data_IF_906467176339
#
_entry.id   IF_906467176339
#
_cell.length_a   1.000
_cell.length_b   1.000
_cell.length_c   1.000
_cell.angle_alpha   90.00
_cell.angle_beta   90.00
_cell.angle_gamma   90.00
#
_symmetry.space_group_name_H-M   'P 1'
#
loop_
_entity.id
_entity.type
_entity.pdbx_description
1 polymer ?
#
# COMPACT_ATOMS: atom_id res chain seq x y z
N UNK A 1 -9.68 1.53 -10.78
CA UNK A 1 -9.52 0.29 -10.23
C UNK A 1 -8.50 0.51 -9.13
N UNK A 2 -8.85 -0.66 -7.93
CA UNK A 2 -8.48 -0.32 -6.70
C UNK A 2 -6.99 -0.79 -6.98
N UNK A 3 -6.39 -1.50 -7.25
CA UNK A 3 -5.12 -2.01 -7.60
C UNK A 3 -4.16 -0.24 -7.97
N UNK A 4 -4.47 0.23 -9.02
CA UNK A 4 -3.80 1.39 -9.18
C UNK A 4 -4.04 2.63 -7.52
N UNK A 5 -4.98 2.60 -6.98
CA UNK A 5 -5.03 3.90 -6.13
C UNK A 5 -3.98 3.01 -5.01
N UNK A 6 -3.98 1.58 -4.56
CA UNK A 6 -2.95 0.98 -3.48
C UNK A 6 -1.51 1.78 -4.06
N UNK A 7 -1.26 1.43 -5.56
CA UNK A 7 -0.21 2.05 -5.55
C UNK A 7 0.16 3.55 -5.65
N UNK A 8 -0.71 3.88 -5.81
CA UNK A 8 -0.07 5.21 -6.06
C UNK A 8 -0.50 6.10 -4.38
N UNK A 9 -1.09 5.50 -3.36
CA UNK A 9 -1.15 5.30 -1.76
C UNK A 9 0.38 5.51 -1.56
N UNK A 10 0.31 4.13 -2.18
CA UNK A 10 1.83 3.71 -1.69
C UNK A 10 3.00 4.44 -2.17
N UNK A 11 3.28 5.27 -3.62
CA UNK A 11 3.81 5.71 -3.85
C UNK A 11 4.29 7.29 -3.07
N UNK A 12 2.88 7.65 -3.49
CA UNK A 12 2.47 8.94 -2.39
C UNK A 12 3.34 8.70 -0.81
N UNK A 13 3.32 7.65 0.32
CA UNK A 13 3.50 7.35 1.34
C UNK A 13 5.68 7.32 1.04
N UNK A 14 5.89 6.68 0.35
CA UNK A 14 7.07 6.86 0.25
C UNK A 14 7.82 8.49 -0.44
N UNK A 15 7.03 9.01 -1.29
CA UNK A 15 7.33 10.03 -1.59
C UNK A 15 7.73 11.04 -0.59
N UNK A 16 6.61 11.14 0.63
CA UNK A 16 6.44 11.48 1.78
C UNK A 16 7.14 11.16 2.66
N UNK A 17 7.61 10.30 3.06
CA UNK A 17 8.38 9.53 3.90
C UNK A 17 9.77 10.32 3.88
N UNK A 18 10.14 10.49 2.67
CA UNK A 18 11.80 11.18 2.25
C UNK A 18 11.79 12.37 2.34
N UNK A 19 10.45 13.27 2.24
CA UNK A 19 10.00 14.87 2.04
C UNK A 19 10.31 15.61 3.51
N UNK A 20 10.87 16.74 3.35
CA UNK A 20 11.03 17.58 4.95
C UNK A 20 9.49 17.49 5.17
N UNK A 21 8.23 17.40 4.34
CA UNK A 21 6.76 17.46 4.99
C UNK A 21 6.40 16.11 5.90
N UNK A 22 7.18 15.14 5.81
CA UNK A 22 7.00 13.94 7.00
C UNK A 22 7.15 14.15 8.63
N UNK A 23 6.35 15.20 8.83
CA UNK A 23 6.51 15.75 10.37
C UNK A 23 5.71 14.50 11.16
N UNK A 24 5.68 14.51 12.78
CA UNK A 24 4.93 13.65 13.48
C UNK A 24 3.56 14.31 13.49
N UNK A 25 2.93 15.42 13.01
CA UNK A 25 1.64 15.81 12.48
C UNK A 25 1.12 14.65 11.76
N UNK A 26 1.87 14.72 10.02
CA UNK A 26 1.78 13.68 9.21
C UNK A 26 1.41 12.91 9.70
N UNK A 27 2.86 11.79 10.51
CA UNK A 27 2.85 10.69 10.95
C UNK A 27 1.51 10.22 11.96
N UNK A 28 1.18 10.82 12.49
CA UNK A 28 -0.43 10.52 13.55
C UNK A 28 -1.64 10.76 12.78
N UNK A 29 -1.66 11.31 11.57
CA UNK A 29 -2.53 11.51 10.68
C UNK A 29 -2.80 9.97 10.11
N UNK A 30 -1.53 9.45 9.54
CA UNK A 30 -0.70 8.14 8.82
C UNK A 30 -1.41 7.33 9.93
N UNK A 31 -1.08 7.39 11.26
CA UNK A 31 -1.71 6.34 12.58
C UNK A 31 -3.17 6.19 12.77
N UNK A 32 -3.73 7.68 12.04
CA UNK A 32 -5.52 7.17 12.95
C UNK A 32 -6.53 6.60 11.68
N UNK A 33 -5.96 6.70 10.08
CA UNK A 33 -6.48 6.27 8.84
C UNK A 33 -6.07 4.88 8.97
N UNK A 34 -7.43 3.88 8.81
CA UNK A 34 -6.82 2.47 8.42
C UNK A 34 -6.65 2.58 7.41
N UNK A 35 -6.69 2.93 5.99
CA UNK A 35 -5.91 3.07 4.87
C UNK A 35 -5.11 3.54 4.80
N UNK A 36 -3.65 4.67 5.09
CA UNK A 36 -3.01 5.02 5.31
C UNK A 36 -2.11 4.35 6.10
N UNK A 37 -3.26 3.41 7.30
CA UNK A 37 -1.89 2.54 7.63
C UNK A 37 -1.94 1.15 7.30
N UNK A 38 -2.61 0.86 6.57
CA UNK A 38 -1.99 -0.32 6.09
C UNK A 38 -1.54 0.23 4.41
N UNK A 39 -1.37 0.88 4.00
CA UNK A 39 -0.82 1.44 2.87
C UNK A 39 0.79 1.77 3.68
N UNK A 40 1.27 2.29 4.46
CA UNK A 40 2.75 2.43 5.38
C UNK A 40 3.02 0.85 5.98
N UNK A 41 2.28 -0.22 6.34
CA UNK A 41 2.39 -1.44 6.44
C UNK A 41 3.06 -2.70 5.54
N UNK A 42 2.54 -1.76 4.51
CA UNK A 42 3.22 -2.32 3.08
C UNK A 42 4.81 -2.77 2.54
N UNK A 43 5.35 -1.27 3.54
CA UNK A 43 7.04 -1.56 3.64
C UNK A 43 7.37 -2.87 4.36
N UNK A 44 6.62 -3.65 5.18
CA UNK A 44 7.27 -4.79 5.58
C UNK A 44 7.31 -6.10 4.43
N UNK A 45 6.67 -5.82 3.28
CA UNK A 45 6.39 -7.11 2.34
C UNK A 45 7.60 -6.38 0.97
N UNK A 46 7.52 -4.82 0.86
CA UNK A 46 7.66 -4.31 -0.32
C UNK A 46 8.47 -3.37 -0.01
N UNK A 47 9.32 -2.98 -0.70
CA UNK A 47 10.61 -1.98 -1.11
C UNK A 47 10.09 -1.18 -1.33
N UNK A 48 11.24 0.18 -1.54
CA UNK A 48 11.05 1.46 -1.72
C UNK A 48 11.00 1.75 -3.54
N UNK A 49 11.28 0.47 -3.94
CA UNK A 49 11.09 0.36 -5.97
C UNK A 49 9.73 -0.15 -6.11
N UNK A 50 8.58 -0.49 -4.90
CA UNK A 50 7.86 -1.73 -5.25
C UNK A 50 7.98 -2.74 -5.57
N UNK A 51 9.34 -3.72 -4.99
CA UNK A 51 9.46 -5.20 -5.33
C UNK A 51 9.03 -5.76 -4.21
N UNK A 52 8.37 -6.73 -3.97
CA UNK A 52 8.77 -7.53 -2.82
C UNK A 52 9.87 -8.06 -2.37
N UNK A 53 9.62 -7.87 -0.85
CA UNK A 53 10.70 -8.41 -0.41
C UNK A 53 10.60 -9.99 0.70
N UNK A 54 9.34 -10.24 0.77
CA UNK A 54 9.32 -11.65 1.85
C UNK A 54 8.70 -12.76 0.49
N UNK A 55 9.61 -13.64 1.10
CA UNK A 55 9.33 -14.88 0.68
C UNK A 55 7.96 -15.28 0.70
N UNK A 56 7.59 -15.15 1.68
CA UNK A 56 6.02 -15.90 2.23
C UNK A 56 4.91 -15.05 1.36
N UNK A 57 4.66 -15.46 0.07
CA UNK A 57 4.24 -14.61 -0.75
C UNK A 57 2.51 -15.26 -0.67
N UNK A 58 1.96 -16.78 -0.18
CA UNK A 58 0.76 -16.75 0.22
C UNK A 58 0.35 -15.79 1.37
N UNK A 59 1.34 -15.57 2.40
CA UNK A 59 0.67 -14.51 3.55
C UNK A 59 0.66 -12.90 3.02
N UNK A 60 1.75 -12.60 1.76
CA UNK A 60 1.49 -11.39 1.49
C UNK A 60 0.02 -11.20 0.50
N UNK A 61 -0.27 -12.02 0.11
CA UNK A 61 -1.33 -12.34 -0.86
C UNK A 61 -2.54 -11.98 0.22
N UNK A 62 -2.71 -13.20 1.00
CA UNK A 62 -3.63 -13.10 2.30
C UNK A 62 -3.85 -11.39 2.90
N UNK A 63 -2.35 -10.73 3.00
CA UNK A 63 -2.53 -9.23 3.58
C UNK A 63 -3.11 -8.59 2.85
N UNK A 64 -2.81 -8.37 1.50
CA UNK A 64 -2.93 -7.48 0.74
C UNK A 64 -5.09 -7.42 0.35
N UNK A 65 -5.24 -8.74 0.52
CA UNK A 65 -6.66 -8.77 -0.35
C UNK A 65 -7.38 -8.81 2.01
N UNK A 66 -7.07 -9.12 2.43
CA UNK A 66 -7.64 -9.03 3.50
C UNK A 66 -7.29 -7.89 4.79
N UNK A 67 -6.47 -6.77 4.50
CA UNK A 67 -5.63 -5.96 5.11
C UNK A 67 -6.11 -4.46 4.23
N UNK A 68 -5.02 -4.36 3.12
CA UNK A 68 -5.13 -3.49 2.29
C UNK A 68 -6.64 -2.95 1.38
N UNK A 69 -6.86 -4.26 0.57
CA UNK A 69 -8.19 -4.10 -0.03
C UNK A 69 -9.39 -3.75 0.84
N UNK A 70 -9.30 -4.09 2.05
CA UNK A 70 -10.45 -3.94 2.91
C UNK A 70 -10.47 -2.40 3.56
N UNK A 71 -9.45 -2.21 3.68
CA UNK A 71 -8.74 -0.84 4.45
C UNK A 71 -9.10 0.20 3.56
N UNK A 72 -9.14 0.33 2.24
CA UNK A 72 -9.37 1.23 0.97
C UNK A 72 -10.77 1.29 1.03
N UNK A 73 -11.60 0.03 0.60
CA UNK A 73 -13.26 0.02 0.83
C UNK A 73 -13.80 0.80 2.21
N UNK A 74 -13.35 0.05 3.29
CA UNK A 74 -14.13 1.08 4.33
C UNK A 74 -13.59 2.48 4.30
N UNK A 75 -12.59 3.15 3.35
CA UNK A 75 -12.19 4.62 3.47
C UNK A 75 -12.46 5.05 2.07
N UNK A 76 -13.44 5.14 1.45
CA UNK A 76 -13.69 5.85 -0.04
C UNK A 76 -13.77 5.07 -1.57
N UNK A 77 -12.78 3.74 -1.31
CA UNK A 77 -13.02 3.27 -2.10
C UNK A 77 -14.11 1.93 -2.39
N UNK A 78 -15.15 1.72 -1.91
CA UNK A 78 -16.02 0.91 -1.29
C UNK A 78 -16.29 -0.14 -3.13
N UNK A 79 -16.64 0.83 -3.95
CA UNK A 79 -16.97 0.26 -5.23
C UNK A 79 -16.31 0.05 -6.21
N UNK A 80 -14.61 0.70 -6.03
CA UNK A 80 -13.39 0.39 -6.68
C UNK A 80 -12.98 -1.08 -6.92
N UNK A 81 -13.41 -1.65 -8.40
CA UNK A 81 -13.05 -3.42 -8.61
C UNK A 81 -11.96 -3.31 -8.46
N UNK A 82 -11.39 -4.38 -7.40
CA UNK A 82 -9.82 -5.22 -7.24
C UNK A 82 -9.67 -6.12 -7.92
N UNK A 83 -8.62 -6.53 -9.07
CA UNK A 83 -8.08 -7.32 -9.63
C UNK A 83 -7.04 -7.87 -8.76
N UNK A 84 -7.10 -9.64 -8.56
CA UNK A 84 -6.61 -9.93 -8.20
C UNK A 84 -4.90 -10.58 -9.08
N UNK A 85 -3.68 -10.12 -8.28
CA UNK A 85 -2.11 -10.14 -8.96
C UNK A 85 -2.29 -11.32 -9.35
N UNK A 86 -2.29 -11.75 -10.48
CA UNK A 86 -1.52 -12.66 -11.23
C UNK A 86 -0.25 -13.34 -11.12
N UNK A 87 0.55 -12.23 -10.64
CA UNK A 87 2.13 -12.29 -10.32
C UNK A 87 1.97 -11.38 -8.84
N UNK A 88 1.96 -11.85 -7.70
CA UNK A 88 2.04 -11.19 -6.56
C UNK A 88 3.24 -10.86 -6.10
N UNK A 89 4.18 -11.15 -6.63
CA UNK A 89 5.47 -10.63 -6.65
C UNK A 89 5.89 -9.25 -7.55
N UNK A 90 5.52 -8.75 -8.68
CA UNK A 90 5.19 -7.40 -9.19
C UNK A 90 3.87 -6.87 -9.41
N UNK A 91 3.52 -6.64 -7.78
CA UNK A 91 1.91 -5.93 -7.95
C UNK A 91 2.15 -4.39 -8.39
N UNK A 92 3.26 -3.43 -8.02
CA UNK A 92 3.45 -2.15 -8.19
C UNK A 92 4.83 -1.76 -9.12
N UNK A 93 4.08 -2.09 -10.73
CA UNK A 93 5.14 -1.84 -11.31
C UNK A 93 5.52 -0.41 -12.48
N UNK A 94 4.62 0.78 -11.45
CA UNK A 94 5.04 2.38 -11.81
C UNK A 94 5.49 2.80 -10.39
N UNK A 95 6.11 2.36 -9.63
CA UNK A 95 6.82 2.69 -8.89
C UNK A 95 8.20 2.61 -9.02
N UNK A 96 8.84 3.16 -10.11
CA UNK A 96 10.05 3.42 -10.20
C UNK A 96 10.65 4.43 -9.40
N UNK A 97 12.09 4.14 -8.84
CA UNK A 97 13.04 5.25 -8.52
C UNK A 97 14.42 4.52 -8.76
#
# INVERSE_FOLDING_TARGET
MMNREIEAHYAQYLFLQRSAEWTDKKQDKYAKSQRLRATTSLTKYVNQQGHVTTSFLDIFETYISNNVVNAFRQEGYDNYPFKEYSDITNIFPNIQN
#
